data_IF_429190317250
#
_entry.id   IF_429190317250
#
_cell.length_a   1.000
_cell.length_b   1.000
_cell.length_c   1.000
_cell.angle_alpha   90.00
_cell.angle_beta   90.00
_cell.angle_gamma   90.00
#
_symmetry.space_group_name_H-M   'P 1'
#
loop_
_entity.id
_entity.type
_entity.pdbx_description
1 polymer ?
#
# COMPACT_ATOMS: atom_id res chain seq x y z
N UNK A 1 -5.06 11.86 21.73
CA UNK A 1 -5.29 11.32 20.73
C UNK A 1 -4.09 10.58 20.62
N UNK A 2 -4.07 9.26 20.54
CA UNK A 2 -3.00 8.39 20.44
C UNK A 2 -2.70 8.36 18.61
N UNK A 3 -1.64 9.15 18.49
CA UNK A 3 -1.09 9.26 16.79
C UNK A 3 -0.27 7.48 16.95
N UNK A 4 -0.59 6.81 15.70
CA UNK A 4 -0.79 5.17 15.26
C UNK A 4 -1.36 4.86 15.33
N UNK A 5 -2.23 4.44 15.99
CA UNK A 5 -3.39 3.71 16.18
C UNK A 5 -3.94 3.56 14.93
N UNK A 6 -4.28 1.90 13.85
CA UNK A 6 -4.74 2.09 12.83
C UNK A 6 -6.44 1.79 12.97
N UNK A 7 -7.10 2.32 11.65
CA UNK A 7 -8.42 3.24 12.23
C UNK A 7 -9.89 1.92 12.30
N UNK A 8 -9.36 0.53 11.88
CA UNK A 8 -9.92 -0.83 12.32
C UNK A 8 -9.82 -0.63 13.82
N UNK A 9 -8.63 -1.14 14.30
CA UNK A 9 -8.44 -0.82 16.11
C UNK A 9 -9.33 0.41 16.58
N UNK A 10 -9.21 1.34 16.11
CA UNK A 10 -9.58 2.44 16.88
C UNK A 10 -11.17 2.45 17.26
N UNK A 11 -11.78 2.07 15.42
CA UNK A 11 -13.44 1.88 15.64
C UNK A 11 -13.29 0.44 16.68
N UNK A 12 -12.93 -0.40 16.58
CA UNK A 12 -13.20 -1.65 17.44
C UNK A 12 -12.99 -1.47 18.51
N UNK A 13 -12.29 -0.26 19.14
CA UNK A 13 -11.90 -0.01 20.40
C UNK A 13 -12.86 0.71 21.08
N UNK A 14 -13.80 1.79 20.00
CA UNK A 14 -15.20 2.16 20.27
C UNK A 14 -16.45 1.18 20.67
N UNK A 15 -16.53 0.41 19.33
CA UNK A 15 -17.11 -0.77 19.87
C UNK A 15 -16.80 -1.67 21.14
N UNK A 16 -16.07 -1.52 21.87
CA UNK A 16 -15.68 -2.43 22.89
C UNK A 16 -15.36 -4.01 22.43
N UNK A 17 -15.43 -4.13 21.18
CA UNK A 17 -14.43 -5.16 20.29
C UNK A 17 -13.05 -5.66 20.15
N UNK A 18 -12.63 -6.98 20.44
CA UNK A 18 -11.29 -7.29 19.62
C UNK A 18 -11.39 -7.69 18.13
N UNK A 19 -11.10 -7.12 17.38
CA UNK A 19 -10.58 -7.78 15.58
C UNK A 19 -9.48 -9.03 15.89
N UNK A 20 -10.26 -9.39 15.10
CA UNK A 20 -9.48 -10.71 14.50
C UNK A 20 -8.54 -10.32 13.03
N UNK A 21 -7.59 -9.66 13.03
CA UNK A 21 -7.23 -8.61 11.96
C UNK A 21 -6.70 -10.04 10.90
N UNK A 22 -6.64 -11.14 11.13
CA UNK A 22 -6.18 -11.98 10.29
C UNK A 22 -7.19 -13.14 9.78
N UNK A 23 -8.87 -12.99 10.35
CA UNK A 23 -9.64 -13.61 9.58
C UNK A 23 -10.63 -12.46 8.71
N UNK A 24 -10.95 -12.83 7.74
CA UNK A 24 -11.79 -11.98 6.58
C UNK A 24 -12.87 -11.73 7.26
N UNK A 25 -13.55 -10.34 6.88
CA UNK A 25 -14.53 -10.15 7.51
C UNK A 25 -15.58 -9.83 5.80
N UNK A 26 -15.09 -9.92 4.71
CA UNK A 26 -15.50 -9.91 3.54
C UNK A 26 -15.11 -11.57 2.68
N UNK A 27 -16.63 -12.01 2.47
CA UNK A 27 -16.77 -12.92 1.48
C UNK A 27 -17.06 -12.50 -0.20
N UNK A 28 -16.66 -13.14 -1.02
CA UNK A 28 -16.84 -13.13 -2.49
C UNK A 28 -17.38 -14.51 -3.13
N UNK A 29 -18.78 -14.40 -3.36
CA UNK A 29 -19.10 -15.97 -3.80
C UNK A 29 -18.69 -16.64 -4.95
N UNK A 30 -18.75 -15.67 -6.01
CA UNK A 30 -17.75 -15.79 -7.66
C UNK A 30 -17.20 -15.09 -7.78
N UNK A 31 -15.88 -15.08 -7.42
CA UNK A 31 -14.70 -14.67 -7.99
C UNK A 31 -14.41 -14.15 -9.33
N UNK A 32 -13.91 -13.01 -9.76
CA UNK A 32 -14.23 -12.72 -11.12
C UNK A 32 -13.36 -13.68 -12.03
N UNK A 33 -13.58 -14.78 -13.03
CA UNK A 33 -12.63 -15.90 -13.54
C UNK A 33 -12.08 -14.55 -14.67
N UNK A 34 -12.13 -13.57 -14.93
CA UNK A 34 -11.06 -12.92 -16.16
C UNK A 34 -9.91 -12.26 -15.66
N UNK A 35 -9.62 -12.06 -14.11
CA UNK A 35 -8.82 -11.71 -13.03
C UNK A 35 -8.16 -12.83 -12.87
N UNK A 36 -8.07 -14.19 -13.28
CA UNK A 36 -7.34 -15.24 -12.73
C UNK A 36 -5.76 -15.12 -13.52
N UNK A 37 -4.73 -15.43 -12.64
CA UNK A 37 -3.49 -15.35 -12.97
C UNK A 37 -3.10 -13.80 -13.47
N UNK A 38 -3.88 -12.76 -12.71
CA UNK A 38 -3.57 -11.61 -12.97
C UNK A 38 -3.30 -10.73 -12.07
N UNK A 39 -2.33 -9.39 -12.26
CA UNK A 39 -1.98 -8.70 -10.81
C UNK A 39 -3.25 -7.52 -10.76
N UNK A 40 -4.26 -7.46 -9.76
CA UNK A 40 -5.43 -6.01 -9.96
C UNK A 40 -4.53 -4.89 -9.22
N UNK A 41 -4.95 -3.99 -10.23
CA UNK A 41 -4.24 -2.78 -9.62
C UNK A 41 -5.25 -2.01 -9.30
N UNK A 42 -5.20 -0.32 -8.13
CA UNK A 42 -6.24 0.46 -8.46
C UNK A 42 -5.18 1.26 -7.61
N UNK A 43 -5.57 2.81 -7.79
CA UNK A 43 -4.83 3.82 -7.42
C UNK A 43 -5.88 5.63 -7.36
N UNK A 44 -6.23 5.33 -5.97
CA UNK A 44 -7.02 6.35 -6.13
C UNK A 44 -6.78 7.54 -6.04
N UNK A 45 -7.20 8.81 -5.95
CA UNK A 45 -6.86 10.17 -6.56
C UNK A 45 -5.51 10.72 -5.14
N UNK A 46 -5.97 10.21 -4.28
CA UNK A 46 -4.96 10.60 -2.56
C UNK A 46 -4.14 9.39 -2.25
N UNK A 47 -3.50 9.67 -1.32
CA UNK A 47 -2.77 9.02 -0.23
C UNK A 47 -1.51 8.15 -1.46
N UNK A 48 -0.73 8.83 -1.66
CA UNK A 48 0.25 8.58 -2.95
C UNK A 48 1.17 8.52 -1.88
N UNK A 49 2.01 6.89 -2.66
CA UNK A 49 3.60 7.30 -1.86
C UNK A 49 4.92 7.23 -2.95
N UNK A 50 5.23 8.73 -2.71
CA UNK A 50 6.52 8.98 -3.17
C UNK A 50 6.95 7.91 -3.90
N UNK A 51 7.73 7.17 -3.35
CA UNK A 51 8.60 6.62 -4.06
C UNK A 51 8.47 4.92 -4.29
N UNK A 52 7.04 4.65 -4.37
CA UNK A 52 6.45 3.14 -5.01
C UNK A 52 6.63 3.02 -6.58
N UNK A 53 7.17 2.12 -7.00
CA UNK A 53 7.87 1.60 -8.25
C UNK A 53 6.78 1.36 -9.08
N UNK A 54 5.85 2.34 -9.13
CA UNK A 54 4.74 2.32 -10.13
C UNK A 54 5.37 2.02 -11.98
N UNK A 55 6.11 2.77 -12.53
CA UNK A 55 6.77 2.70 -13.64
C UNK A 55 7.26 1.43 -13.83
N UNK A 56 8.36 0.86 -13.04
CA UNK A 56 8.76 -0.27 -13.33
C UNK A 56 8.35 -1.59 -13.16
N UNK A 57 6.86 -1.36 -12.31
CA UNK A 57 5.94 -2.71 -11.90
C UNK A 57 4.97 -2.67 -13.25
N UNK A 58 4.70 -1.71 -14.22
CA UNK A 58 4.24 -1.21 -15.47
C UNK A 58 4.98 -1.97 -16.60
N UNK A 59 6.37 -1.46 -16.58
CA UNK A 59 7.30 -1.45 -17.85
C UNK A 59 7.09 -3.44 -17.56
N UNK A 60 7.53 -4.28 -16.29
CA UNK A 60 7.61 -5.28 -16.41
C UNK A 60 6.97 -6.41 -16.14
N UNK A 61 5.36 -6.09 -15.63
CA UNK A 61 3.91 -6.88 -15.63
C UNK A 61 2.92 -6.01 -16.83
N UNK A 62 3.36 -5.52 -17.52
CA UNK A 62 2.33 -4.64 -18.17
C UNK A 62 1.06 -5.55 -19.24
N UNK A 63 1.19 -6.72 -19.42
CA UNK A 63 0.42 -7.74 -20.22
C UNK A 63 -0.34 -8.64 -18.46
N UNK A 64 0.40 -8.43 -17.75
CA UNK A 64 -0.09 -8.97 -16.68
C UNK A 64 -1.50 -8.28 -15.29
N UNK A 65 -1.38 -6.87 -15.86
CA UNK A 65 -1.86 -5.99 -14.98
C UNK A 65 -3.38 -6.02 -15.53
N UNK A 66 -3.92 -5.67 -14.90
CA UNK A 66 -5.85 -5.39 -14.77
C UNK A 66 -5.89 -4.09 -13.63
N UNK A 67 -6.71 -2.62 -14.44
CA UNK A 67 -6.72 -1.63 -13.15
C UNK A 67 -8.58 -1.66 -12.97
N UNK A 68 -8.54 -1.38 -11.93
CA UNK A 68 -9.89 -1.32 -11.43
C UNK A 68 -9.76 0.15 -10.44
N UNK A 69 -11.32 0.61 -11.16
CA UNK A 69 -11.38 1.98 -9.95
C UNK A 69 -12.39 2.77 -11.14
N UNK A 70 -12.71 4.22 -10.53
CA UNK A 70 -12.92 5.02 -11.58
C UNK A 70 -12.54 4.93 -13.24
N UNK A 71 -12.65 5.51 -14.05
CA UNK A 71 -11.98 5.90 -15.45
C UNK A 71 -10.98 6.84 -15.42
N UNK A 72 -11.51 7.63 -14.57
CA UNK A 72 -10.57 9.32 -14.64
C UNK A 72 -9.30 9.11 -13.71
N UNK A 73 -9.00 7.97 -12.91
CA UNK A 73 -8.10 7.29 -12.49
C UNK A 73 -7.79 6.66 -12.86
N UNK A 74 -8.23 4.90 -13.84
CA UNK A 74 -7.41 5.02 -14.64
C UNK A 74 -6.70 6.00 -15.83
N UNK A 75 -7.18 6.68 -16.41
CA UNK A 75 -6.30 7.57 -17.25
C UNK A 75 -5.33 8.48 -16.75
N UNK A 76 -5.67 8.95 -15.49
CA UNK A 76 -4.55 9.36 -14.49
C UNK A 76 -3.23 8.46 -13.86
N UNK A 77 -3.38 7.11 -14.44
CA UNK A 77 -2.55 6.07 -13.72
C UNK A 77 -1.97 6.40 -14.81
N UNK A 78 -2.19 5.69 -16.29
CA UNK A 78 -1.66 5.61 -17.67
C UNK A 78 -0.82 6.68 -17.95
N UNK A 79 -1.23 7.95 -17.52
CA UNK A 79 -0.80 9.18 -17.99
C UNK A 79 0.61 9.26 -17.44
N UNK A 80 0.74 8.57 -16.01
CA UNK A 80 1.52 8.86 -15.08
C UNK A 80 2.77 7.76 -15.18
N UNK A 81 2.06 6.49 -15.23
CA UNK A 81 3.12 5.50 -15.17
C UNK A 81 3.40 4.43 -16.52
N UNK A 82 2.50 4.45 -17.78
CA UNK A 82 2.45 3.92 -19.10
C UNK A 82 0.76 2.77 -18.81
N UNK A 83 0.26 2.65 -20.09
CA UNK A 83 -0.79 1.82 -20.30
C UNK A 83 -1.40 0.52 -20.02
N UNK A 84 -2.15 0.39 -19.21
CA UNK A 84 -2.86 -0.62 -18.84
C UNK A 84 -3.99 -1.12 -18.54
N UNK A 85 -4.57 -2.12 -18.82
CA UNK A 85 -5.98 -2.95 -19.11
C UNK A 85 -7.02 -2.08 -17.98
N UNK A 86 -8.03 -1.79 -17.72
CA UNK A 86 -9.08 -1.58 -17.61
C UNK A 86 -10.33 -2.45 -17.44
N UNK A 87 -10.58 -2.88 -16.85
CA UNK A 87 -11.88 -3.49 -16.08
C UNK A 87 -12.51 -2.67 -15.31
N UNK A 88 -13.47 -1.98 -16.09
CA UNK A 88 -14.81 -1.38 -15.90
C UNK A 88 -15.67 -2.12 -14.89
N UNK A 89 -15.87 -1.46 -13.61
CA UNK A 89 -16.80 -2.34 -12.38
C UNK A 89 -17.94 -1.36 -12.21
N UNK A 90 -18.92 -1.91 -12.51
CA UNK A 90 -20.39 -1.00 -11.43
C UNK A 90 -20.28 -0.82 -9.72
N UNK A 91 -19.80 -1.30 -9.05
CA UNK A 91 -20.06 -1.13 -7.69
C UNK A 91 -19.09 -1.71 -7.01
N UNK A 92 -18.92 -1.99 -5.72
CA UNK A 92 -17.42 -2.02 -5.16
C UNK A 92 -17.67 -3.73 -4.63
N UNK A 93 -18.96 -4.41 -5.21
CA UNK A 93 -19.06 -5.34 -5.18
C UNK A 93 -18.41 -6.41 -5.96
N UNK A 94 -18.39 -5.65 -7.64
CA UNK A 94 -17.70 -6.37 -8.82
C UNK A 94 -16.47 -6.16 -8.44
N UNK A 95 -15.65 -4.70 -7.66
CA UNK A 95 -14.21 -4.36 -7.42
C UNK A 95 -13.62 -6.02 -6.42
N UNK A 96 -14.60 -6.19 -5.55
CA UNK A 96 -14.21 -6.86 -4.87
C UNK A 96 -14.29 -8.95 -5.60
N UNK A 97 -15.09 -8.70 -6.70
CA UNK A 97 -14.82 -10.05 -7.35
C UNK A 97 -13.39 -9.70 -8.00
N UNK A 98 -13.18 -8.66 -8.53
CA UNK A 98 -12.20 -8.72 -8.89
C UNK A 98 -10.74 -8.62 -8.89
N UNK A 99 -10.75 -8.81 -7.98
CA UNK A 99 -9.48 -8.86 -6.05
C UNK A 99 -9.75 -10.49 -6.01
N UNK A 100 -10.99 -10.90 -5.62
CA UNK A 100 -10.32 -11.95 -5.39
C UNK A 100 -10.22 -13.17 -6.40
N UNK A 101 -10.67 -12.65 -7.71
CA UNK A 101 -10.42 -13.58 -8.64
C UNK A 101 -8.89 -13.73 -8.90
N UNK A 102 -7.99 -12.65 -8.52
CA UNK A 102 -6.87 -12.15 -8.99
C UNK A 102 -5.89 -13.19 -8.33
N UNK A 103 -4.33 -12.72 -8.89
CA UNK A 103 -3.55 -14.10 -7.83
C UNK A 103 -2.83 -12.48 -6.98
N UNK A 104 -2.65 -11.42 -7.82
CA UNK A 104 -2.20 -10.31 -6.19
C UNK A 104 -3.33 -9.06 -6.39
N UNK A 105 -3.08 -8.46 -5.51
CA UNK A 105 -3.41 -7.00 -5.29
C UNK A 105 -2.61 -6.11 -4.93
N UNK A 106 -2.79 -4.93 -5.75
CA UNK A 106 -1.77 -3.82 -6.00
C UNK A 106 -2.43 -2.53 -5.56
N UNK A 107 -2.25 -1.62 -4.71
CA UNK A 107 -2.79 -0.84 -4.27
C UNK A 107 -2.22 0.83 -3.26
N UNK A 108 -3.03 1.93 -3.48
CA UNK A 108 -2.81 2.83 -2.49
C UNK A 108 -3.59 2.70 -1.27
N UNK A 109 -3.93 3.42 -0.32
CA UNK A 109 -4.53 3.62 0.56
C UNK A 109 -6.11 4.26 0.36
N UNK A 110 -6.79 3.24 -0.18
CA UNK A 110 -8.26 3.72 -0.71
C UNK A 110 -9.01 2.53 -0.16
N UNK A 111 -10.33 2.52 -0.98
CA UNK A 111 -11.46 1.45 -0.78
C UNK A 111 -11.13 -0.10 -1.36
N UNK A 112 -10.56 0.08 -2.87
CA UNK A 112 -9.86 -1.38 -3.12
C UNK A 112 -9.17 -2.16 -2.16
N UNK A 113 -8.11 -1.07 -1.68
CA UNK A 113 -6.93 -1.63 -0.64
C UNK A 113 -8.18 -2.56 0.56
N UNK A 114 -9.10 -1.49 1.09
CA UNK A 114 -9.89 -2.33 1.95
C UNK A 114 -10.80 -3.19 1.94
N UNK A 115 -11.00 -3.45 0.93
CA UNK A 115 -11.65 -4.68 0.55
C UNK A 115 -10.94 -5.67 0.11
N UNK A 116 -9.54 -5.43 -0.36
CA UNK A 116 -8.34 -5.93 -0.49
C UNK A 116 -8.42 -6.98 1.36
N UNK A 117 -8.22 -5.95 2.01
CA UNK A 117 -7.64 -6.59 3.21
C UNK A 117 -8.89 -6.90 3.82
N UNK A 118 -10.57 -6.77 3.60
CA UNK A 118 -11.64 -7.38 4.56
C UNK A 118 -11.49 -9.27 3.68
N UNK A 119 -11.11 -9.33 2.69
CA UNK A 119 -11.00 -10.29 1.77
C UNK A 119 -9.73 -11.11 2.48
N UNK A 120 -8.92 -11.05 3.39
CA UNK A 120 -7.58 -11.26 3.44
C UNK A 120 -6.56 -11.59 2.28
N UNK A 121 -7.11 -10.92 0.69
CA UNK A 121 -6.10 -11.18 -0.41
C UNK A 121 -4.79 -10.81 -0.05
N UNK A 122 -3.93 -11.57 -1.05
CA UNK A 122 -2.54 -11.08 -1.24
C UNK A 122 -2.23 -10.26 -1.74
N UNK A 123 -1.94 -9.32 -1.05
CA UNK A 123 -1.80 -7.76 -0.96
C UNK A 123 -0.32 -6.73 -1.18
N UNK A 124 0.25 -5.98 -2.11
CA UNK A 124 1.14 -4.83 -1.76
C UNK A 124 0.73 -3.67 -1.52
N UNK A 125 0.83 -3.17 -0.92
CA UNK A 125 -0.05 -1.90 -0.31
C UNK A 125 1.03 -0.65 -0.74
N UNK A 126 0.55 0.46 -1.55
CA UNK A 126 1.53 1.80 -1.89
C UNK A 126 1.26 2.38 -0.90
N UNK A 127 2.28 3.00 0.31
CA UNK A 127 1.86 3.24 1.56
C UNK A 127 2.04 5.05 1.49
N UNK A 128 1.05 5.71 1.86
CA UNK A 128 1.06 6.98 2.23
C UNK A 128 1.73 7.55 3.19
N UNK A 129 2.87 7.51 3.38
CA UNK A 129 3.45 8.09 4.80
C UNK A 129 2.86 9.52 5.80
N UNK A 130 1.47 10.13 4.92
CA UNK A 130 0.45 10.82 5.66
C UNK A 130 -0.60 10.32 6.16
N UNK A 131 -1.32 8.88 5.91
CA UNK A 131 -2.54 8.09 6.10
C UNK A 131 -2.21 6.97 6.71
N UNK A 132 -0.51 6.70 7.35
CA UNK A 132 -0.51 5.11 7.75
C UNK A 132 -1.43 5.04 8.87
N UNK A 133 -3.15 5.75 9.47
CA UNK A 133 -3.78 5.08 10.03
C UNK A 133 -4.48 4.39 9.42
N UNK A 134 -4.49 4.30 8.08
CA UNK A 134 -5.08 3.40 6.82
C UNK A 134 -4.29 2.19 6.58
N UNK A 135 -3.11 1.99 7.33
CA UNK A 135 -2.49 0.96 7.06
C UNK A 135 -3.10 -0.41 8.10
N UNK A 136 -3.57 -0.93 7.41
CA UNK A 136 -3.96 -2.73 8.46
C UNK A 136 -2.73 -3.70 7.93
N UNK A 137 -2.13 -4.03 9.68
CA UNK A 137 -1.19 -4.76 9.39
C UNK A 137 -1.78 -6.09 10.04
N UNK A 138 -1.64 -7.28 9.50
CA UNK A 138 -1.78 -8.66 9.62
C UNK A 138 -0.42 -9.61 9.11
N UNK A 139 -0.72 -10.53 9.69
CA UNK A 139 0.60 -11.77 9.71
C UNK A 139 1.15 -12.62 8.35
N UNK A 140 0.38 -12.11 7.76
CA UNK A 140 0.28 -13.41 5.80
C UNK A 140 -0.14 -12.17 4.97
N UNK A 141 -0.32 -12.67 3.85
CA UNK A 141 -0.03 -12.12 2.46
C UNK A 141 -0.68 -10.59 2.13
N UNK A 142 0.39 -10.03 3.27
CA UNK A 142 0.76 -8.65 2.78
C UNK A 142 2.07 -7.91 2.65
N UNK A 143 2.50 -7.28 1.72
CA UNK A 143 3.97 -6.57 1.94
C UNK A 143 3.13 -4.57 1.85
N UNK A 144 3.73 -4.13 3.02
CA UNK A 144 3.32 -2.68 3.07
C UNK A 144 4.69 -2.01 2.96
N UNK A 145 4.91 -1.18 1.74
CA UNK A 145 5.63 -0.49 1.47
C UNK A 145 5.14 1.35 0.89
N UNK A 146 6.85 1.94 1.31
CA UNK A 146 7.15 3.32 0.53
C UNK A 146 8.34 3.14 0.36
N UNK A 147 8.85 2.35 -0.10
CA UNK A 147 10.48 2.34 -0.56
C UNK A 147 11.13 0.53 -1.64
N UNK A 148 11.82 0.24 -1.22
CA UNK A 148 12.03 -1.42 -1.75
C UNK A 148 10.91 -2.22 -1.26
N UNK A 149 10.72 -2.56 -2.62
CA UNK A 149 9.56 -3.79 -3.27
C UNK A 149 10.24 -5.01 -4.01
N UNK A 150 10.47 -6.08 -3.41
CA UNK A 150 10.35 -7.76 -3.94
C UNK A 150 9.40 -8.32 -3.71
N UNK A 151 9.06 -9.23 -5.24
CA UNK A 151 7.65 -9.84 -5.51
C UNK A 151 7.96 -10.64 -6.38
N UNK A 152 7.50 -11.85 -6.40
CA UNK A 152 7.22 -12.55 -8.03
C UNK A 152 5.96 -13.24 -8.39
N UNK A 153 5.78 -12.84 -9.74
CA UNK A 153 4.18 -13.15 -10.34
C UNK A 153 4.73 -14.01 -11.25
N UNK A 154 3.94 -15.51 -12.00
CA UNK A 154 3.92 -16.26 -12.59
C UNK A 154 5.64 -16.37 -12.61
N UNK A 155 6.09 -16.51 -13.47
CA UNK A 155 7.74 -16.91 -13.42
C UNK A 155 8.57 -15.29 -13.46
N UNK A 156 7.84 -14.48 -13.44
CA UNK A 156 8.93 -13.50 -13.04
C UNK A 156 8.81 -12.86 -11.85
N UNK A 157 10.31 -12.59 -11.57
CA UNK A 157 10.76 -11.68 -10.14
C UNK A 157 10.91 -10.32 -10.46
N UNK A 158 10.40 -9.12 -9.70
CA UNK A 158 10.41 -7.87 -9.49
C UNK A 158 11.60 -7.53 -7.91
N UNK A 159 12.03 -6.56 -8.51
CA UNK A 159 12.83 -6.17 -7.72
C UNK A 159 13.37 -4.58 -7.65
N UNK A 160 13.08 -3.45 -6.81
CA UNK A 160 12.92 -2.11 -7.22
C UNK A 160 13.76 -1.75 -5.25
N UNK A 161 14.67 -0.75 -6.18
CA UNK A 161 15.27 0.04 -4.23
C UNK A 161 14.62 1.37 -4.80
N UNK A 162 14.68 2.59 -4.25
CA UNK A 162 14.13 3.93 -4.42
C UNK A 162 14.99 4.55 -4.56
N UNK A 163 15.20 5.23 -5.45
CA UNK A 163 15.71 6.39 -5.92
C UNK A 163 15.71 7.57 -4.89
N UNK A 164 16.86 7.68 -3.43
CA UNK A 164 16.47 8.42 -2.69
C UNK A 164 16.90 9.72 -3.13
N UNK A 165 16.39 11.14 -2.83
CA UNK A 165 17.50 12.21 -3.06
C UNK A 165 19.15 12.42 -2.89
N UNK A 166 19.64 12.65 -3.84
CA UNK A 166 21.27 12.82 -3.18
C UNK A 166 21.66 13.44 -2.11
N UNK A 167 20.83 14.65 -1.70
CA UNK A 167 20.86 15.74 -1.22
C UNK A 167 19.95 16.04 -0.25
N UNK A 168 19.96 16.17 0.92
CA UNK A 168 18.33 16.31 1.69
C UNK A 168 18.43 16.27 3.24
N UNK A 169 17.57 15.57 3.81
CA UNK A 169 17.50 15.14 5.28
C UNK A 169 17.32 13.69 5.72
N UNK A 170 17.75 12.86 6.61
CA UNK A 170 17.78 11.74 6.79
C UNK A 170 17.89 11.45 8.53
N UNK A 171 17.47 10.23 8.27
CA UNK A 171 17.50 9.74 10.01
C UNK A 171 17.94 8.44 10.43
N UNK A 172 19.17 8.03 10.61
CA UNK A 172 19.97 6.55 11.19
C UNK A 172 19.16 6.01 12.84
N UNK A 173 18.34 5.02 12.62
CA UNK A 173 17.84 4.26 13.41
C UNK A 173 17.54 3.03 12.83
N UNK A 174 18.20 2.36 14.21
CA UNK A 174 18.61 0.64 14.62
C UNK A 174 19.20 -0.15 13.10
N UNK A 175 19.95 0.79 12.69
CA UNK A 175 21.06 0.79 11.39
C UNK A 175 20.15 0.98 9.91
N UNK A 176 18.88 1.15 10.19
CA UNK A 176 18.16 1.44 8.55
C UNK A 176 18.34 3.09 8.76
N UNK A 177 18.73 3.42 7.46
CA UNK A 177 18.33 4.61 6.95
C UNK A 177 17.13 5.41 6.09
N UNK A 178 16.56 6.05 6.90
CA UNK A 178 15.39 6.87 6.22
C UNK A 178 15.62 8.68 5.61
N UNK A 179 15.54 8.24 4.15
CA UNK A 179 15.89 9.91 3.59
C UNK A 179 14.64 10.58 2.66
N UNK A 180 14.97 11.58 3.09
CA UNK A 180 14.02 12.58 2.32
C UNK A 180 14.18 13.69 1.68
N UNK A 181 13.70 14.29 0.84
CA UNK A 181 14.09 15.74 0.48
C UNK A 181 13.52 16.58 1.45
N UNK A 182 12.77 16.02 2.38
CA UNK A 182 12.18 16.84 3.32
C UNK A 182 12.46 16.12 4.81
N UNK A 183 12.44 17.06 6.04
CA UNK A 183 12.83 16.17 7.50
C UNK A 183 11.42 15.26 7.85
N UNK A 184 10.09 16.23 7.62
CA UNK A 184 9.19 15.58 7.87
C UNK A 184 8.56 14.23 7.59
N UNK A 185 9.12 14.41 6.11
CA UNK A 185 8.71 12.72 5.52
C UNK A 185 9.86 11.48 6.03
N UNK A 186 11.33 12.01 6.68
CA UNK A 186 11.88 11.10 6.94
C UNK A 186 11.29 10.59 8.38
N UNK A 187 11.07 11.17 9.40
CA UNK A 187 9.88 10.83 10.54
C UNK A 187 8.46 10.29 10.21
N UNK A 188 8.09 10.24 9.22
CA UNK A 188 7.10 9.60 8.78
C UNK A 188 7.41 8.60 8.48
N UNK A 189 8.35 8.27 7.93
CA UNK A 189 8.70 6.84 7.04
C UNK A 189 9.44 6.26 8.51
N UNK A 190 10.23 6.63 9.19
CA UNK A 190 10.71 5.97 10.56
C UNK A 190 9.20 5.62 11.37
N UNK A 191 8.36 6.76 11.71
CA UNK A 191 7.27 6.21 12.30
C UNK A 191 6.39 5.11 11.64
N UNK A 192 6.23 5.12 10.11
CA UNK A 192 5.56 4.17 9.64
C UNK A 192 6.09 2.72 9.94
N UNK A 193 7.33 2.64 9.69
CA UNK A 193 8.00 1.02 10.22
C UNK A 193 7.59 1.06 11.80
N UNK A 194 7.88 2.14 12.55
CA UNK A 194 8.05 1.65 14.42
C UNK A 194 6.39 0.86 14.92
N UNK A 195 5.66 2.30 13.96
CA UNK A 195 4.10 1.53 14.65
C UNK A 195 4.12 -0.29 13.57
N UNK A 196 4.59 -0.49 12.24
CA UNK A 196 4.66 -1.86 12.11
C UNK A 196 5.33 -3.04 12.87
N UNK A 197 6.20 -2.20 13.59
CA UNK A 197 6.92 -2.89 14.87
C UNK A 197 6.37 -2.99 15.79
N UNK A 198 5.53 -2.36 15.90
CA UNK A 198 4.70 -2.15 17.24
C UNK A 198 5.60 -1.37 18.62
N UNK A 199 6.55 -0.32 18.00
CA UNK A 199 7.27 0.48 18.85
C UNK A 199 6.44 1.84 18.58
N UNK A 200 6.72 2.81 19.37
CA UNK A 200 5.99 3.81 20.03
C UNK A 200 7.37 5.20 20.61
N UNK A 201 7.33 6.17 20.10
CA UNK A 201 8.12 7.62 20.13
C UNK A 201 7.40 8.72 19.56
N UNK A 202 7.69 9.86 20.34
CA UNK A 202 6.95 11.21 20.06
C UNK A 202 7.24 11.56 18.92
N UNK A 203 6.59 12.47 18.32
CA UNK A 203 7.07 13.39 17.44
C UNK A 203 8.26 13.92 17.11
N UNK A 204 7.88 14.54 18.41
CA UNK A 204 9.22 15.42 18.58
C UNK A 204 10.27 15.06 18.75
N UNK A 205 10.50 13.84 19.58
CA UNK A 205 11.56 12.79 19.74
C UNK A 205 12.06 12.19 18.23
N UNK A 206 11.49 11.99 17.69
CA UNK A 206 11.68 11.44 16.10
C UNK A 206 12.34 12.77 15.27
N UNK A 207 11.89 14.04 15.40
CA UNK A 207 11.87 15.26 14.61
C UNK A 207 13.55 15.72 14.98
N UNK A 208 13.70 15.25 16.60
CA UNK A 208 15.34 15.89 17.13
C UNK A 208 16.56 14.86 15.99
N UNK A 209 16.29 13.88 15.38
CA UNK A 209 17.19 12.69 15.01
C UNK A 209 17.29 13.00 13.42
N UNK A 210 16.39 14.07 13.09
CA UNK A 210 16.71 14.34 11.82
C UNK A 210 18.15 15.31 11.36
N UNK A 211 18.83 14.49 10.43
CA UNK A 211 20.21 15.29 9.95
C UNK A 211 19.86 15.43 8.45
N UNK A 212 20.92 16.55 7.89
CA UNK A 212 21.05 17.19 6.97
C UNK A 212 21.87 16.56 6.23
N UNK A 213 22.35 15.95 4.93
CA UNK A 213 23.14 15.40 4.30
C UNK A 213 23.20 15.49 3.11
#
# INVERSE_FOLDING_TARGET
>A
MRYGENIANRVARWMMVKPDLDKPWLSVQYPNPYTKGKIVISRGARWHGEYFPWKQIVEEFKDDLVFVGLPEEHYTFCSLFGNVEYLPTKDLYEVAEAIAGSDLFIGNQSSPNAICEGLKHDCIQECCLYAFDCVFVRNNKQHITHGELSFTHGTKSFNASPSYPKHGHRIVFNNYEYKANQPHLCVAMLRADLILQGGSYSVEEMNSWVERY
#
